data_IF_421370363757
#
_entry.id   IF_421370363757
#
_cell.length_a   1.000
_cell.length_b   1.000
_cell.length_c   1.000
_cell.angle_alpha   90.00
_cell.angle_beta   90.00
_cell.angle_gamma   90.00
#
_symmetry.space_group_name_H-M   'P 1'
#
loop_
_entity.id
_entity.type
_entity.pdbx_description
1 polymer ?
#
# COMPACT_ATOMS: atom_id res chain seq x y z
N UNK A 1 23.08 -30.65 48.70
CA UNK A 1 22.19 -30.11 47.84
C UNK A 1 22.72 -28.50 47.88
N UNK A 2 24.03 -28.02 47.09
CA UNK A 2 23.78 -26.74 46.99
C UNK A 2 24.90 -26.60 45.43
N UNK A 3 24.85 -27.31 44.49
CA UNK A 3 25.31 -26.79 43.07
C UNK A 3 24.24 -27.08 41.83
N UNK A 4 23.03 -26.13 42.23
CA UNK A 4 22.09 -26.00 40.92
C UNK A 4 22.39 -23.93 40.89
N UNK A 5 23.09 -23.69 41.93
CA UNK A 5 23.64 -21.59 41.58
C UNK A 5 24.36 -21.14 41.23
N UNK A 6 25.14 -21.65 40.31
CA UNK A 6 26.24 -21.60 39.92
C UNK A 6 26.30 -20.63 38.51
N UNK A 7 24.89 -20.50 37.68
CA UNK A 7 24.32 -20.10 36.66
C UNK A 7 23.57 -18.85 36.28
N UNK A 8 23.38 -17.50 37.24
CA UNK A 8 22.53 -17.05 37.03
C UNK A 8 22.04 -16.15 35.48
N UNK A 9 23.02 -16.34 34.48
CA UNK A 9 23.26 -16.38 33.03
C UNK A 9 21.83 -16.95 32.56
N UNK A 10 22.06 -18.29 32.73
CA UNK A 10 21.35 -19.48 31.84
C UNK A 10 19.58 -18.93 32.43
N UNK A 11 19.30 -19.11 33.53
CA UNK A 11 18.41 -17.87 33.91
C UNK A 11 17.58 -16.94 33.22
N UNK A 12 18.66 -15.76 32.99
CA UNK A 12 18.78 -14.83 32.55
C UNK A 12 18.08 -14.99 31.21
N UNK A 13 18.91 -15.95 30.26
CA UNK A 13 18.84 -16.72 28.61
C UNK A 13 17.60 -17.04 28.73
N UNK A 14 16.76 -17.85 29.58
CA UNK A 14 15.40 -18.93 29.40
C UNK A 14 14.49 -17.72 30.01
N UNK A 15 14.68 -16.89 30.53
CA UNK A 15 13.70 -15.82 31.08
C UNK A 15 13.41 -15.04 29.60
N UNK A 16 14.83 -14.61 28.93
CA UNK A 16 14.56 -13.80 27.95
C UNK A 16 14.06 -13.67 26.37
N UNK A 17 14.36 -15.88 26.37
CA UNK A 17 13.44 -16.42 25.48
C UNK A 17 11.72 -16.66 25.81
N UNK A 18 11.29 -16.52 26.96
CA UNK A 18 10.20 -16.46 27.32
C UNK A 18 9.50 -15.32 27.13
N UNK A 19 9.81 -14.22 27.14
CA UNK A 19 9.67 -13.11 26.74
C UNK A 19 9.53 -12.32 25.00
N UNK A 20 10.00 -13.67 24.56
CA UNK A 20 9.86 -13.08 22.82
C UNK A 20 8.15 -13.10 22.62
N UNK A 21 8.49 -11.42 22.21
CA UNK A 21 7.05 -10.97 21.40
C UNK A 21 6.86 -12.04 20.33
N UNK A 22 6.15 -12.20 20.05
CA UNK A 22 5.59 -12.71 18.48
C UNK A 22 5.34 -11.71 17.65
N UNK A 23 6.26 -11.28 17.07
CA UNK A 23 5.99 -10.70 15.82
C UNK A 23 4.97 -10.88 14.99
N UNK A 24 3.78 -9.71 14.88
CA UNK A 24 2.55 -10.55 13.29
C UNK A 24 3.24 -9.75 12.41
N UNK A 25 3.60 -10.94 11.54
CA UNK A 25 3.97 -10.82 10.43
C UNK A 25 2.59 -10.55 9.88
N UNK A 26 2.76 -9.72 8.24
CA UNK A 26 1.76 -9.75 7.62
C UNK A 26 1.58 -10.84 6.81
N UNK A 27 0.39 -11.85 6.46
CA UNK A 27 0.47 -12.12 4.91
C UNK A 27 -0.64 -11.59 3.91
N UNK A 28 0.36 -11.32 2.78
CA UNK A 28 -0.45 -10.58 2.14
C UNK A 28 -0.45 -11.73 0.49
N UNK A 29 -1.71 -11.59 0.17
CA UNK A 29 -2.05 -12.15 -1.16
C UNK A 29 -1.38 -11.11 -2.19
N UNK A 30 -0.88 -11.81 -3.43
CA UNK A 30 -0.39 -11.15 -4.56
C UNK A 30 -1.75 -9.98 -5.36
N UNK A 31 -1.45 -8.61 -5.55
CA UNK A 31 -2.21 -7.73 -6.13
C UNK A 31 -2.39 -8.07 -7.53
N UNK A 32 -3.77 -8.07 -7.64
CA UNK A 32 -4.43 -8.67 -8.85
C UNK A 32 -5.43 -7.42 -9.43
N UNK A 33 -5.75 -7.60 -10.40
CA UNK A 33 -6.50 -6.93 -11.44
C UNK A 33 -7.87 -6.43 -10.66
N UNK A 34 -8.25 -5.58 -10.05
CA UNK A 34 -9.44 -4.95 -9.41
C UNK A 34 -10.39 -4.31 -10.61
N UNK A 35 -11.56 -4.14 -10.08
CA UNK A 35 -12.58 -3.38 -11.10
C UNK A 35 -13.38 -2.59 -9.58
N UNK A 36 -13.60 -1.25 -9.83
CA UNK A 36 -14.65 -0.22 -8.68
C UNK A 36 -15.52 0.15 -9.72
N UNK A 37 -16.73 0.15 -9.03
CA UNK A 37 -17.82 0.94 -9.36
C UNK A 37 -18.11 2.29 -8.92
N UNK A 38 -18.65 3.33 -9.18
CA UNK A 38 -19.32 4.07 -8.34
C UNK A 38 -20.99 3.75 -8.37
N UNK A 39 -21.47 4.09 -6.92
CA UNK A 39 -22.21 3.23 -6.23
C UNK A 39 -23.53 3.57 -7.35
N UNK A 40 -23.54 4.78 -8.39
CA UNK A 40 -24.55 4.55 -9.23
C UNK A 40 -24.30 3.44 -10.52
N UNK A 41 -23.67 3.36 -10.46
CA UNK A 41 -22.99 1.99 -11.54
C UNK A 41 -22.68 3.02 -12.81
N UNK A 42 -22.95 4.35 -12.90
CA UNK A 42 -22.58 4.93 -14.36
C UNK A 42 -20.97 4.71 -14.07
N UNK A 43 -19.80 4.48 -13.43
CA UNK A 43 -18.53 4.61 -13.72
C UNK A 43 -17.78 3.36 -13.29
N UNK A 44 -16.53 2.92 -13.99
CA UNK A 44 -15.77 1.65 -13.62
C UNK A 44 -14.32 2.21 -13.80
N UNK A 45 -14.18 2.04 -12.71
CA UNK A 45 -12.29 2.08 -13.09
C UNK A 45 -11.69 1.00 -12.16
N UNK A 46 -10.65 0.54 -13.69
CA UNK A 46 -10.35 -1.05 -13.44
C UNK A 46 -8.55 -0.37 -12.89
N UNK A 47 -8.25 -0.85 -11.97
CA UNK A 47 -6.46 -0.98 -11.86
C UNK A 47 -5.81 -2.09 -12.05
N UNK A 48 -4.60 -1.86 -12.56
CA UNK A 48 -4.19 -3.19 -13.17
C UNK A 48 -2.66 -2.63 -12.22
N UNK A 49 -1.97 -3.68 -11.44
CA UNK A 49 -1.29 -3.86 -10.54
C UNK A 49 0.25 -3.80 -11.22
N UNK A 50 0.93 -3.00 -10.69
CA UNK A 50 2.57 -3.20 -10.94
C UNK A 50 3.18 -4.40 -11.94
N UNK A 51 3.64 -4.79 -12.72
CA UNK A 51 4.25 -6.00 -13.27
C UNK A 51 5.55 -5.93 -13.57
N UNK A 52 6.07 -6.73 -13.06
CA UNK A 52 7.32 -7.35 -13.27
C UNK A 52 7.87 -8.51 -12.88
N UNK A 53 9.34 -8.93 -13.73
CA UNK A 53 9.83 -9.95 -13.72
C UNK A 53 10.46 -10.99 -12.12
N UNK A 54 10.24 -12.20 -11.61
CA UNK A 54 10.89 -12.17 -10.62
C UNK A 54 12.08 -12.26 -10.26
N UNK A 55 12.82 -12.12 -11.43
CA UNK A 55 14.47 -11.42 -11.23
C UNK A 55 14.85 -9.79 -11.31
N UNK A 56 13.89 -9.26 -11.48
CA UNK A 56 13.83 -7.64 -11.64
C UNK A 56 14.73 -7.46 -10.18
N UNK A 57 14.21 -7.86 -8.68
CA UNK A 57 14.39 -7.40 -7.42
C UNK A 57 16.20 -7.83 -7.84
N UNK A 58 16.49 -8.85 -8.08
CA UNK A 58 17.53 -9.58 -7.75
C UNK A 58 18.53 -8.25 -8.77
N UNK A 59 18.15 -8.47 -9.79
CA UNK A 59 18.81 -7.12 -10.91
C UNK A 59 19.13 -5.94 -10.60
N UNK A 60 18.12 -5.71 -9.89
CA UNK A 60 18.04 -4.22 -9.45
C UNK A 60 18.94 -3.89 -8.13
N UNK A 61 18.91 -5.12 -7.22
CA UNK A 61 20.14 -5.19 -5.82
C UNK A 61 20.85 -5.52 -6.44
N UNK A 62 21.36 -6.04 -7.36
CA UNK A 62 23.25 -6.28 -7.87
C UNK A 62 23.22 -5.14 -8.38
N UNK A 63 22.57 -4.19 -9.25
CA UNK A 63 22.84 -3.06 -10.16
C UNK A 63 23.13 -1.91 -9.11
N UNK A 64 22.46 -2.13 -8.43
CA UNK A 64 22.26 -0.67 -6.87
C UNK A 64 23.22 -0.86 -6.23
N UNK A 65 23.64 -2.07 -5.37
CA UNK A 65 24.66 -2.40 -4.33
C UNK A 65 25.49 -1.91 -4.33
N UNK A 66 26.59 -1.15 -3.71
CA UNK A 66 27.89 -0.73 -3.78
C UNK A 66 28.71 -1.57 -2.39
N UNK A 67 28.09 -2.26 -1.26
CA UNK A 67 28.40 -3.02 -0.36
C UNK A 67 29.46 -3.99 -1.01
N UNK A 68 30.24 -4.18 0.33
CA UNK A 68 31.60 -4.68 0.10
C UNK A 68 31.61 -6.43 -0.23
N UNK A 69 31.35 -6.90 -1.31
CA UNK A 69 31.32 -8.64 -1.44
C UNK A 69 32.39 -8.99 -1.35
N UNK A 70 32.00 -10.41 -1.06
CA UNK A 70 33.25 -11.35 -0.78
C UNK A 70 33.16 -12.10 -2.58
N UNK A 71 34.50 -12.62 -2.76
CA UNK A 71 34.89 -12.97 -4.23
C UNK A 71 33.75 -14.27 -4.57
N UNK A 72 32.74 -15.05 -3.73
CA UNK A 72 31.95 -15.81 -4.00
C UNK A 72 30.36 -14.94 -4.05
N UNK A 73 30.01 -13.72 -3.57
CA UNK A 73 29.05 -13.08 -3.80
C UNK A 73 29.05 -12.68 -5.39
N UNK A 74 30.30 -12.45 -5.73
CA UNK A 74 30.57 -11.30 -6.62
C UNK A 74 30.57 -12.02 -8.30
N UNK A 75 31.08 -13.68 -8.26
CA UNK A 75 30.93 -14.58 -9.02
C UNK A 75 29.45 -15.14 -9.13
N UNK A 76 28.28 -14.99 -8.27
CA UNK A 76 27.04 -15.51 -8.25
C UNK A 76 26.33 -13.80 -9.21
N UNK A 77 26.71 -12.93 -8.47
CA UNK A 77 26.54 -11.76 -9.27
C UNK A 77 26.50 -11.71 -10.60
N UNK A 78 27.99 -12.27 -10.98
CA UNK A 78 28.65 -12.05 -12.58
C UNK A 78 27.91 -12.94 -13.45
N UNK A 79 27.55 -14.23 -12.71
CA UNK A 79 26.54 -15.25 -13.67
C UNK A 79 25.08 -14.99 -13.26
N UNK A 80 24.36 -14.53 -12.70
CA UNK A 80 23.28 -13.47 -13.24
C UNK A 80 23.14 -12.68 -13.57
N UNK A 81 24.18 -11.76 -13.58
CA UNK A 81 23.84 -10.80 -14.83
C UNK A 81 23.93 -10.81 -16.30
N UNK A 82 25.11 -12.01 -16.33
CA UNK A 82 24.42 -12.94 -17.94
C UNK A 82 23.88 -13.62 -18.50
N UNK A 83 22.72 -13.98 -17.39
CA UNK A 83 21.47 -14.78 -17.58
C UNK A 83 20.29 -14.06 -17.77
N UNK A 84 20.45 -12.33 -17.65
CA UNK A 84 19.14 -11.86 -17.45
C UNK A 84 18.89 -11.08 -18.86
N UNK A 85 18.04 -10.98 -19.32
CA UNK A 85 17.64 -10.25 -20.76
C UNK A 85 16.50 -8.64 -20.53
N UNK A 86 16.97 -8.08 -21.57
CA UNK A 86 16.21 -6.50 -21.25
C UNK A 86 14.72 -7.01 -20.82
N UNK A 87 14.11 -8.16 -20.75
CA UNK A 87 12.54 -8.46 -20.72
C UNK A 87 12.45 -8.43 -19.20
N UNK A 88 13.50 -8.70 -18.25
CA UNK A 88 13.60 -9.26 -16.75
C UNK A 88 14.02 -7.64 -16.52
N UNK A 89 14.36 -7.03 -16.88
CA UNK A 89 14.43 -5.66 -16.38
C UNK A 89 13.43 -4.47 -16.29
N UNK A 90 12.46 -5.07 -17.15
CA UNK A 90 11.28 -4.00 -17.10
C UNK A 90 10.49 -3.94 -16.03
N UNK A 91 10.08 -3.03 -15.21
CA UNK A 91 9.52 -2.31 -14.45
C UNK A 91 7.60 -1.66 -15.04
N UNK A 92 6.65 -2.35 -15.18
CA UNK A 92 5.46 -1.70 -15.80
C UNK A 92 4.89 -1.49 -14.18
N UNK A 93 4.37 -0.03 -14.42
CA UNK A 93 3.91 0.48 -13.42
C UNK A 93 2.50 0.35 -12.94
N UNK A 94 2.08 0.58 -12.03
CA UNK A 94 0.86 0.27 -11.24
C UNK A 94 0.03 1.26 -12.67
N UNK A 95 -1.64 0.63 -13.13
CA UNK A 95 -2.17 1.81 -14.17
C UNK A 95 -3.37 1.40 -13.47
N UNK A 96 -4.49 2.80 -14.02
CA UNK A 96 -5.75 2.59 -13.56
C UNK A 96 -6.37 3.18 -15.18
N UNK A 97 -7.42 2.78 -15.36
CA UNK A 97 -7.87 3.01 -16.24
C UNK A 97 -9.69 3.30 -16.34
N UNK A 98 -10.03 4.83 -16.53
CA UNK A 98 -11.49 5.28 -16.21
C UNK A 98 -12.55 5.14 -17.13
N UNK A 99 -13.43 4.44 -17.05
CA UNK A 99 -14.65 4.33 -18.19
C UNK A 99 -15.61 4.69 -17.52
N UNK A 100 -16.54 5.52 -18.45
CA UNK A 100 -17.81 5.79 -18.27
C UNK A 100 -18.83 4.52 -19.06
N UNK A 101 -19.87 3.92 -18.13
CA UNK A 101 -20.69 3.02 -18.66
C UNK A 101 -22.33 3.70 -19.22
N UNK A 102 -22.19 3.24 -21.03
CA UNK A 102 -23.09 4.20 -21.99
C UNK A 102 -24.43 2.78 -22.09
N UNK A 103 -24.72 2.06 -21.77
CA UNK A 103 -25.77 1.32 -22.01
C UNK A 103 -25.10 -0.29 -21.91
N UNK A 104 -24.74 -0.71 -22.90
CA UNK A 104 -23.73 -2.18 -23.13
C UNK A 104 -22.70 -2.03 -22.67
N UNK A 105 -22.05 -0.75 -23.26
CA UNK A 105 -20.65 -0.07 -23.61
C UNK A 105 -20.04 0.35 -22.29
N UNK A 106 -18.77 0.15 -22.44
CA UNK A 106 -17.87 1.36 -21.79
C UNK A 106 -16.91 1.90 -22.74
N UNK A 107 -16.95 3.80 -22.02
CA UNK A 107 -15.80 4.48 -23.12
C UNK A 107 -14.66 4.61 -22.19
N UNK A 108 -13.88 4.68 -22.63
CA UNK A 108 -12.53 4.72 -21.89
C UNK A 108 -12.51 6.63 -21.60
N UNK A 109 -12.10 7.23 -20.84
CA UNK A 109 -12.49 8.57 -20.16
C UNK A 109 -11.05 8.90 -20.10
N UNK A 110 -9.95 7.94 -19.39
CA UNK A 110 -8.50 8.22 -19.38
C UNK A 110 -7.77 6.74 -18.75
N UNK A 111 -6.55 6.78 -19.16
CA UNK A 111 -5.52 5.61 -18.78
C UNK A 111 -4.60 6.51 -18.03
N UNK A 112 -3.83 6.62 -16.52
CA UNK A 112 -2.83 7.07 -16.29
C UNK A 112 -2.50 5.97 -15.31
N UNK A 113 -0.76 6.27 -15.32
CA UNK A 113 -0.07 5.37 -13.82
C UNK A 113 -0.76 6.42 -12.34
N UNK A 114 -0.66 5.40 -11.40
CA UNK A 114 -0.95 6.03 -10.21
C UNK A 114 0.41 5.65 -9.50
N UNK A 115 -0.03 7.14 -8.26
CA UNK A 115 1.12 7.30 -7.27
C UNK A 115 1.20 5.70 -6.22
N UNK A 116 0.47 5.01 -6.35
CA UNK A 116 0.51 3.79 -5.81
C UNK A 116 1.83 2.79 -6.41
N UNK A 117 2.86 2.32 -5.92
CA UNK A 117 3.67 2.61 -6.58
C UNK A 117 3.67 0.75 -7.10
N UNK A 118 2.66 -0.38 -5.97
CA UNK A 118 2.38 -2.16 -6.13
C UNK A 118 1.10 -1.47 -7.29
N UNK A 119 0.26 -1.33 -6.48
CA UNK A 119 -0.94 -1.17 -6.10
C UNK A 119 -1.78 -0.31 -5.00
N UNK A 120 -2.70 0.30 -5.17
CA UNK A 120 -3.59 0.98 -4.08
C UNK A 120 -4.49 -0.90 -3.56
N UNK A 121 -4.21 -0.38 -2.14
CA UNK A 121 -5.15 -1.59 -1.21
C UNK A 121 -6.56 -1.74 -1.70
N UNK A 122 -6.89 -0.01 -1.63
CA UNK A 122 -8.37 0.64 -1.81
C UNK A 122 -8.37 1.28 -3.58
N UNK A 123 -10.06 1.41 -3.25
CA UNK A 123 -10.34 2.82 -4.33
C UNK A 123 -11.93 2.98 -4.43
N UNK A 124 -11.83 4.26 -4.64
CA UNK A 124 -13.00 4.18 -4.66
C UNK A 124 -13.76 5.49 -6.01
N UNK A 125 -14.28 5.71 -6.48
CA UNK A 125 -15.18 6.40 -7.89
C UNK A 125 -16.51 7.77 -7.22
N UNK A 126 -15.96 8.74 -7.36
CA UNK A 126 -17.54 9.72 -7.21
C UNK A 126 -18.62 9.24 -8.21
N UNK A 127 -19.90 9.29 -8.12
CA UNK A 127 -20.66 9.25 -9.01
C UNK A 127 -21.23 10.10 -10.36
N UNK A 128 -20.72 11.11 -10.14
CA UNK A 128 -19.99 11.80 -11.55
C UNK A 128 -19.08 11.71 -12.26
N UNK A 129 -18.04 10.46 -11.75
CA UNK A 129 -16.94 10.37 -12.37
C UNK A 129 -15.69 11.64 -12.24
N UNK A 130 -15.91 12.80 -11.25
CA UNK A 130 -15.53 14.23 -11.08
C UNK A 130 -14.12 13.80 -10.22
N UNK A 131 -13.96 12.57 -9.40
CA UNK A 131 -12.66 12.29 -8.84
C UNK A 131 -12.29 10.94 -8.43
N UNK A 132 -11.69 10.16 -8.26
CA UNK A 132 -11.14 8.93 -7.60
C UNK A 132 -10.43 8.65 -6.44
N UNK A 133 -10.32 8.32 -5.47
CA UNK A 133 -9.64 7.92 -4.24
C UNK A 133 -8.98 6.93 -4.08
N UNK A 134 -7.72 6.70 -3.90
CA UNK A 134 -6.97 5.13 -3.72
C UNK A 134 -6.58 5.34 -2.24
N UNK A 135 -6.48 3.97 -1.99
CA UNK A 135 -5.95 4.52 -0.60
C UNK A 135 -5.10 3.20 -0.08
N UNK A 136 -3.86 3.69 0.68
CA UNK A 136 -2.85 2.39 0.88
C UNK A 136 -1.74 1.91 -0.05
N UNK A 137 -0.76 1.92 0.13
CA UNK A 137 0.18 0.99 -0.96
C UNK A 137 -0.03 -0.53 -0.59
N UNK A 138 -0.34 -1.57 -1.67
CA UNK A 138 -0.23 -2.72 -0.87
C UNK A 138 1.40 -3.15 -1.09
N UNK A 139 1.31 -3.80 0.28
CA UNK A 139 3.01 -4.37 1.22
C UNK A 139 2.96 -3.09 2.63
N UNK A 140 2.45 -1.99 2.43
CA UNK A 140 2.97 -0.48 3.04
C UNK A 140 1.59 0.21 3.78
N UNK A 141 0.41 -0.96 4.08
CA UNK A 141 -0.55 -0.03 4.65
C UNK A 141 -0.07 0.94 5.96
N UNK A 142 -1.16 2.50 5.78
CA UNK A 142 -0.85 3.49 6.65
C UNK A 142 0.50 3.92 6.77
N UNK A 143 1.46 3.87 5.61
CA UNK A 143 2.68 3.83 5.65
C UNK A 143 2.89 4.69 4.33
N UNK A 144 4.10 6.10 4.07
CA UNK A 144 4.49 6.60 3.23
C UNK A 144 3.66 7.44 3.15
N UNK A 145 3.75 8.55 1.55
CA UNK A 145 3.03 9.92 1.37
C UNK A 145 1.80 9.29 0.55
N UNK A 146 1.73 8.17 -0.06
CA UNK A 146 0.68 7.94 -1.04
C UNK A 146 -0.64 7.21 0.08
N UNK A 147 -1.11 7.45 1.03
CA UNK A 147 -1.49 6.77 2.26
C UNK A 147 -3.45 6.89 1.85
N UNK A 148 -3.61 8.26 1.40
CA UNK A 148 -4.65 8.72 0.26
C UNK A 148 -4.29 9.67 -0.47
N UNK A 149 -5.11 9.63 -1.53
CA UNK A 149 -4.69 10.07 -2.91
C UNK A 149 -5.41 10.44 -3.46
N UNK A 150 -5.75 11.41 -3.66
CA UNK A 150 -7.08 12.09 -4.74
C UNK A 150 -6.79 12.25 -6.12
N UNK A 151 -7.31 11.98 -7.10
CA UNK A 151 -7.27 12.05 -8.88
C UNK A 151 -8.43 12.85 -9.11
N UNK A 152 -8.38 13.49 -9.84
CA UNK A 152 -9.06 14.64 -10.69
C UNK A 152 -9.95 13.76 -11.84
N UNK A 153 -10.58 14.27 -12.68
CA UNK A 153 -11.67 13.64 -13.85
C UNK A 153 -10.72 13.27 -14.68
N UNK A 154 -9.45 13.87 -14.86
CA UNK A 154 -8.47 13.36 -16.20
C UNK A 154 -7.49 12.82 -15.53
N UNK A 155 -7.92 12.03 -14.49
CA UNK A 155 -6.60 10.96 -13.73
C UNK A 155 -5.71 11.61 -13.31
N UNK A 156 -5.26 13.23 -13.11
CA UNK A 156 -3.99 13.77 -12.06
C UNK A 156 -4.43 13.37 -10.81
N UNK A 157 -3.18 13.54 -10.30
CA UNK A 157 -3.22 13.21 -9.28
C UNK A 157 -3.17 14.60 -8.22
N UNK A 158 -4.28 15.27 -7.62
CA UNK A 158 -4.36 16.76 -7.20
C UNK A 158 -3.54 16.74 -5.52
N UNK A 159 -3.76 15.83 -4.70
CA UNK A 159 -3.19 15.66 -3.87
C UNK A 159 -3.07 14.62 -3.06
N UNK A 160 -2.04 14.01 -2.41
CA UNK A 160 -1.53 13.43 -1.54
C UNK A 160 -1.45 13.74 0.03
N UNK A 161 -1.93 12.67 0.88
CA UNK A 161 -1.85 12.60 2.18
C UNK A 161 -1.26 11.00 2.86
N UNK A 162 -0.20 11.79 4.01
CA UNK A 162 0.18 10.82 4.76
C UNK A 162 -0.97 10.24 5.45
N UNK A 163 -0.79 9.12 6.34
CA UNK A 163 -1.68 8.99 7.33
C UNK A 163 -2.05 9.87 8.86
N UNK A 164 -0.62 10.68 9.42
CA UNK A 164 -1.18 11.16 10.31
C UNK A 164 -1.09 12.91 10.05
N UNK A 165 -1.40 13.04 8.80
CA UNK A 165 -2.14 14.09 8.27
C UNK A 165 -3.28 14.43 7.95
N UNK A 166 -3.92 13.51 8.08
CA UNK A 166 -5.42 12.29 8.01
C UNK A 166 -5.53 12.74 9.31
N UNK A 167 -5.17 11.12 10.15
CA UNK A 167 -5.71 10.50 11.55
C UNK A 167 -6.02 11.23 12.64
N UNK A 168 -7.15 10.97 13.21
CA UNK A 168 -7.93 11.88 14.20
C UNK A 168 -7.53 10.95 15.43
N UNK A 169 -6.40 10.38 15.32
CA UNK A 169 -5.76 9.12 16.68
C UNK A 169 -4.31 9.28 16.50
N UNK A 170 -3.32 9.32 17.70
CA UNK A 170 -2.18 8.53 17.68
C UNK A 170 -1.42 7.47 16.42
N UNK A 171 -0.79 7.51 15.99
CA UNK A 171 -0.86 6.78 14.86
C UNK A 171 -0.36 5.10 15.63
N UNK A 172 0.21 5.27 16.64
CA UNK A 172 0.53 4.30 18.03
C UNK A 172 -0.80 3.36 18.33
N UNK A 173 -2.09 4.35 18.04
CA UNK A 173 -3.30 3.44 18.71
C UNK A 173 -3.85 2.69 17.57
N UNK A 174 -3.11 3.14 16.32
CA UNK A 174 -3.93 2.12 15.49
C UNK A 174 -3.48 0.64 15.33
N UNK A 175 -4.07 -0.73 15.44
CA UNK A 175 -3.75 -2.03 14.99
C UNK A 175 -2.65 -2.00 14.41
N UNK A 176 -1.53 -2.97 14.35
CA UNK A 176 -0.45 -2.99 13.72
C UNK A 176 0.22 -4.30 13.67
N UNK A 177 0.91 -4.37 12.36
CA UNK A 177 1.93 -5.57 12.10
C UNK A 177 3.43 -5.01 11.93
N UNK A 178 4.50 -5.70 11.93
CA UNK A 178 5.60 -5.16 10.87
C UNK A 178 5.40 -4.40 9.92
N UNK A 179 4.68 -4.18 9.06
CA UNK A 179 4.74 -4.12 8.00
C UNK A 179 3.52 -2.80 7.28
N UNK A 180 2.38 -2.73 8.41
CA UNK A 180 1.29 -1.92 8.06
C UNK A 180 0.44 -1.57 9.99
N UNK A 181 0.06 -0.32 9.11
CA UNK A 181 -1.20 0.44 10.31
C UNK A 181 -2.25 -0.01 9.19
N UNK A 182 -3.13 -0.79 10.40
CA UNK A 182 -4.48 -1.10 9.95
C UNK A 182 -5.59 0.24 10.51
N UNK A 183 -5.93 1.45 10.08
CA UNK A 183 -6.27 2.92 10.78
C UNK A 183 -7.42 3.12 9.77
N UNK A 184 -8.30 2.02 8.95
CA UNK A 184 -9.25 2.62 8.19
C UNK A 184 -10.30 1.20 8.12
N UNK A 185 -11.55 1.72 8.48
CA UNK A 185 -12.55 0.97 8.83
C UNK A 185 -13.56 0.40 7.44
N UNK A 186 -13.88 2.07 7.08
CA UNK A 186 -14.74 2.16 6.12
C UNK A 186 -14.47 3.44 5.23
N UNK A 187 -14.59 3.44 3.99
CA UNK A 187 -14.78 4.68 3.02
C UNK A 187 -15.92 4.90 2.06
N UNK A 188 -16.43 6.09 2.17
CA UNK A 188 -17.79 6.59 1.12
C UNK A 188 -17.74 7.58 0.54
N UNK A 189 -17.97 7.86 -0.46
CA UNK A 189 -18.84 9.68 -0.76
C UNK A 189 -19.79 9.30 -0.55
N UNK A 190 -19.91 10.93 0.20
CA UNK A 190 -20.85 11.70 0.62
C UNK A 190 -21.91 11.74 -0.57
N UNK A 191 -21.04 12.76 -1.42
CA UNK A 191 -21.51 13.32 -2.56
C UNK A 191 -19.86 13.25 -3.41
N UNK A 192 -20.43 13.96 -4.68
CA UNK A 192 -19.04 14.11 -5.75
C UNK A 192 -17.69 14.80 -4.78
N UNK A 193 -18.12 15.86 -4.00
CA UNK A 193 -16.67 16.75 -3.60
C UNK A 193 -16.34 16.22 -1.83
N UNK A 194 -17.32 15.29 -1.64
CA UNK A 194 -16.90 14.54 -0.11
C UNK A 194 -16.84 13.43 0.34
N UNK A 195 -15.64 13.43 0.88
CA UNK A 195 -14.96 11.84 1.60
C UNK A 195 -15.23 11.68 2.77
N UNK A 196 -16.14 10.00 3.27
CA UNK A 196 -16.08 10.42 4.57
C UNK A 196 -15.33 8.87 4.58
N UNK A 197 -14.09 9.43 5.60
CA UNK A 197 -13.31 7.97 6.36
C UNK A 197 -13.60 7.78 8.04
N UNK A 198 -14.02 6.73 7.66
CA UNK A 198 -14.20 5.75 9.36
C UNK A 198 -12.77 5.15 9.70
N UNK A 199 -12.14 5.75 11.05
CA UNK A 199 -10.61 5.23 11.25
C UNK A 199 -11.39 4.55 12.51
N UNK A 200 -10.40 3.52 12.56
CA UNK A 200 -10.51 2.15 13.79
C UNK A 200 -9.27 2.16 14.31
N UNK A 201 -9.32 2.13 15.68
CA UNK A 201 -8.08 2.22 16.61
C UNK A 201 -7.95 0.60 16.75
N UNK A 202 -6.79 -0.11 17.63
CA UNK A 202 -6.69 -1.50 18.13
C UNK A 202 -7.68 -1.85 18.91
N UNK A 203 -8.38 -0.81 19.69
CA UNK A 203 -9.33 -0.79 20.33
C UNK A 203 -10.51 -0.73 20.08
N UNK A 204 -10.81 -0.91 19.01
CA UNK A 204 -12.48 -0.43 17.85
C UNK A 204 -12.52 0.72 18.49
N UNK A 205 -12.11 2.02 19.07
CA UNK A 205 -12.62 2.68 19.25
C UNK A 205 -13.15 3.60 17.44
N UNK A 206 -13.90 3.94 17.21
CA UNK A 206 -14.52 4.42 16.00
C UNK A 206 -14.38 5.78 15.62
N UNK A 207 -13.70 6.44 14.61
CA UNK A 207 -14.37 8.06 14.40
C UNK A 207 -14.37 8.17 12.73
N UNK A 208 -15.33 9.43 12.51
CA UNK A 208 -14.91 9.50 11.03
C UNK A 208 -14.27 10.82 10.77
N UNK A 209 -14.13 11.16 9.86
CA UNK A 209 -13.51 12.57 9.52
C UNK A 209 -13.97 12.76 7.53
N UNK A 210 -14.49 13.68 7.36
CA UNK A 210 -14.73 14.36 6.34
C UNK A 210 -13.97 15.20 5.32
N UNK A 211 -13.43 14.86 4.21
CA UNK A 211 -12.55 15.53 3.46
C UNK A 211 -13.38 15.92 2.60
N UNK A 212 -12.97 17.13 1.98
CA UNK A 212 -13.56 18.04 1.17
C UNK A 212 -12.45 18.64 -0.20
N UNK A 213 -12.63 17.61 -1.55
CA UNK A 213 -12.05 17.52 -2.58
C UNK A 213 -11.65 18.53 -3.31
N UNK A 214 -12.53 19.79 -3.17
CA UNK A 214 -12.44 21.27 -3.90
C UNK A 214 -11.56 21.89 -2.78
N UNK A 215 -11.46 21.99 -1.59
CA UNK A 215 -10.97 22.67 -0.64
C UNK A 215 -9.30 21.91 -0.01
N UNK A 216 -9.53 20.56 -0.54
CA UNK A 216 -8.37 19.54 -0.16
C UNK A 216 -7.70 19.19 1.34
N UNK A 217 -8.77 19.63 2.12
CA UNK A 217 -8.41 19.57 3.57
C UNK A 217 -9.82 18.83 4.75
N UNK A 218 -9.44 18.63 5.54
CA UNK A 218 -10.56 18.04 6.58
C UNK A 218 -11.46 19.36 6.94
N UNK A 219 -12.63 18.83 6.94
CA UNK A 219 -13.76 19.70 7.28
C UNK A 219 -14.26 19.56 9.63
#
# INVERSE_FOLDING_TARGET
>A
MKRLLRHPIYLLILFGLLVSMIAKADTWDNPRVNTYYSDNKEFKLIITPRQTSDKYYLWDYYKSSNHPQTKKILRKKQKFMRSISAQDTILIPCTAELYRIEGTDAVLIWERTLLNYVCPVYAIVANDGSSIATFDNWYSTGYGVNVFVVYDEKGNAKKTYKLDEISPFPLNDYSMSISSLYWRKDVRYIDNDRIEIIFETDDNKTTNRIYNLKRLEVE
#
